data_IF_263144580143
#
_entry.id   IF_263144580143
#
_cell.length_a   1.000
_cell.length_b   1.000
_cell.length_c   1.000
_cell.angle_alpha   90.00
_cell.angle_beta   90.00
_cell.angle_gamma   90.00
#
_symmetry.space_group_name_H-M   'P 1'
#
loop_
_entity.id
_entity.type
_entity.pdbx_description
1 polymer ?
#
# COMPACT_ATOMS: atom_id res chain seq x y z
N UNK A 1 -0.14 -1.83 -11.80
CA UNK A 1 -0.99 -2.50 -11.34
C UNK A 1 -1.29 -2.72 -10.01
N UNK A 2 -2.29 -2.49 -9.49
CA UNK A 2 -1.84 -2.10 -7.86
C UNK A 2 -3.17 -2.93 -7.12
N UNK A 3 -2.85 -3.66 -6.17
CA UNK A 3 -3.48 -4.56 -5.16
C UNK A 3 -4.75 -3.93 -4.50
N UNK A 4 -5.47 -4.75 -3.99
CA UNK A 4 -6.82 -3.90 -2.74
C UNK A 4 -7.26 -2.87 -3.35
N UNK A 5 -7.67 -2.61 -4.22
CA UNK A 5 -7.76 -0.79 -5.45
C UNK A 5 -9.53 -0.50 -5.10
N UNK A 6 -10.12 -1.38 -4.54
CA UNK A 6 -11.66 -1.37 -4.45
C UNK A 6 -11.77 -0.23 -3.48
N UNK A 7 -11.15 0.02 -1.83
CA UNK A 7 -11.58 0.87 -1.41
C UNK A 7 -10.30 1.80 -0.58
N UNK A 8 -10.83 2.79 -0.09
CA UNK A 8 -9.85 2.98 1.05
C UNK A 8 -8.44 3.88 0.60
N UNK A 9 -7.22 4.06 0.75
CA UNK A 9 -5.90 4.47 0.35
C UNK A 9 -5.67 3.91 -0.95
N UNK A 10 -5.96 2.81 -1.05
CA UNK A 10 -6.04 1.76 -2.80
C UNK A 10 -6.74 2.54 -3.28
N UNK A 11 -8.41 2.67 -3.48
CA UNK A 11 -8.88 3.47 -4.36
C UNK A 11 -7.93 4.79 -4.34
N UNK A 12 -7.85 5.97 -3.59
CA UNK A 12 -7.30 7.25 -3.36
C UNK A 12 -6.05 7.01 -4.74
N UNK A 13 -5.47 6.05 -4.19
CA UNK A 13 -4.28 5.91 -5.43
C UNK A 13 -4.55 5.63 -6.40
N UNK A 14 -5.13 4.59 -6.94
CA UNK A 14 -5.89 4.25 -8.13
C UNK A 14 -6.04 5.48 -9.06
N UNK A 15 -7.34 6.36 -8.05
CA UNK A 15 -7.62 7.21 -8.94
C UNK A 15 -6.79 8.61 -8.97
N UNK A 16 -5.64 8.49 -8.18
CA UNK A 16 -5.04 9.75 -8.21
C UNK A 16 -3.61 9.10 -9.44
N UNK A 17 -3.23 7.99 -9.71
CA UNK A 17 -3.18 7.67 -10.66
C UNK A 17 -3.33 7.82 -12.20
N UNK A 18 -4.79 7.33 -12.27
CA UNK A 18 -5.16 7.82 -13.93
C UNK A 18 -5.25 8.99 -14.08
N UNK A 19 -5.38 10.16 -12.38
CA UNK A 19 -5.84 11.89 -13.32
C UNK A 19 -4.24 11.90 -13.51
N UNK A 20 -3.17 11.33 -13.29
CA UNK A 20 -2.03 11.98 -13.92
C UNK A 20 -1.76 10.84 -15.32
N UNK A 21 -2.56 10.39 -15.79
CA UNK A 21 -2.05 9.92 -17.27
C UNK A 21 -2.09 8.41 -17.14
N UNK A 22 -2.28 7.56 -15.78
CA UNK A 22 -1.58 6.54 -16.27
C UNK A 22 -2.65 5.11 -16.69
N UNK A 23 -2.42 3.65 -17.40
CA UNK A 23 -3.74 3.35 -17.47
C UNK A 23 -3.32 1.84 -15.98
N UNK A 24 -4.71 1.49 -15.60
CA UNK A 24 -4.62 1.24 -14.49
C UNK A 24 -5.28 0.06 -14.49
N UNK A 25 -4.38 -1.05 -13.75
CA UNK A 25 -5.45 -2.29 -13.64
C UNK A 25 -5.22 -2.49 -11.95
N UNK A 26 -5.60 -3.02 -11.28
CA UNK A 26 -6.13 -3.01 -9.65
C UNK A 26 -7.15 -4.65 -9.35
N UNK A 27 -6.45 -4.99 -7.93
CA UNK A 27 -7.43 -6.01 -7.44
C UNK A 27 -8.72 -5.61 -6.27
N UNK A 28 -9.07 -6.80 -6.08
CA UNK A 28 -10.27 -6.88 -5.22
C UNK A 28 -10.59 -8.57 -4.57
N UNK A 29 -10.55 -8.03 -3.38
CA UNK A 29 -11.50 -9.30 -2.57
C UNK A 29 -12.58 -9.61 -2.98
N UNK A 30 -13.61 -9.35 -2.06
CA UNK A 30 -14.87 -8.85 -1.79
C UNK A 30 -16.08 -8.04 -2.69
N UNK A 31 -15.22 -7.12 -2.51
CA UNK A 31 -15.97 -6.02 -2.72
C UNK A 31 -15.94 -5.58 -4.37
N UNK A 32 -16.96 -6.47 -5.18
CA UNK A 32 -16.97 -6.11 -6.75
C UNK A 32 -17.73 -5.04 -6.92
N UNK A 33 -18.87 -4.44 -5.97
CA UNK A 33 -19.56 -3.10 -6.40
C UNK A 33 -17.99 -1.78 -6.14
N UNK A 34 -17.28 -2.08 -5.38
CA UNK A 34 -16.47 -1.19 -5.06
C UNK A 34 -15.67 -0.81 -5.98
N UNK A 35 -15.14 -2.16 -6.83
CA UNK A 35 -14.07 -2.04 -8.36
C UNK A 35 -14.81 -1.42 -9.18
N UNK A 36 -16.50 -1.78 -9.27
CA UNK A 36 -17.19 -1.04 -10.43
C UNK A 36 -17.34 0.46 -10.13
N UNK A 37 -17.44 0.69 -8.91
CA UNK A 37 -17.68 2.28 -8.98
C UNK A 37 -15.69 3.09 -9.02
N UNK A 38 -14.68 2.40 -8.39
CA UNK A 38 -13.81 2.84 -8.76
C UNK A 38 -13.13 3.41 -10.18
N UNK A 39 -13.85 1.81 -11.23
CA UNK A 39 -13.66 1.73 -12.71
C UNK A 39 -14.28 3.51 -12.76
N UNK A 40 -15.35 3.52 -12.71
CA UNK A 40 -16.58 4.69 -13.02
C UNK A 40 -15.72 5.75 -13.12
N UNK A 41 -15.31 6.24 -11.68
CA UNK A 41 -14.48 7.21 -11.45
C UNK A 41 -13.10 7.45 -12.06
N UNK A 42 -12.34 6.27 -12.63
CA UNK A 42 -11.42 6.84 -13.03
C UNK A 42 -11.72 7.02 -14.73
N UNK A 43 -12.81 6.65 -14.96
CA UNK A 43 -13.66 7.11 -16.60
C UNK A 43 -13.79 8.23 -16.38
N UNK A 44 -14.40 9.02 -15.25
CA UNK A 44 -14.80 10.06 -15.08
C UNK A 44 -13.49 11.27 -15.40
N UNK A 45 -12.65 10.84 -14.50
CA UNK A 45 -11.37 11.57 -13.81
C UNK A 45 -10.10 11.79 -15.65
N UNK A 46 -10.21 10.15 -16.38
CA UNK A 46 -9.68 10.34 -17.70
C UNK A 46 -10.12 8.91 -18.25
N UNK A 47 -11.28 9.54 -19.28
CA UNK A 47 -11.78 8.94 -20.22
C UNK A 47 -11.05 7.84 -20.87
N UNK A 48 -9.89 8.76 -21.44
CA UNK A 48 -9.07 7.30 -22.51
C UNK A 48 -8.60 6.39 -21.59
N UNK A 49 -8.57 6.59 -20.15
CA UNK A 49 -7.74 5.17 -19.39
C UNK A 49 -7.65 3.81 -19.83
N UNK A 50 -6.93 3.58 -19.89
CA UNK A 50 -7.11 2.04 -20.17
C UNK A 50 -7.67 1.45 -18.52
N UNK A 51 -8.73 0.61 -18.40
CA UNK A 51 -9.09 0.30 -16.90
C UNK A 51 -9.55 -1.09 -17.11
N UNK A 52 -8.65 -2.34 -16.18
CA UNK A 52 -9.28 -3.42 -15.50
C UNK A 52 -9.49 -3.45 -13.69
N UNK A 53 -9.68 -4.27 -13.30
CA UNK A 53 -10.23 -5.45 -12.24
C UNK A 53 -10.22 -6.22 -12.18
N UNK A 54 -9.35 -7.55 -10.77
CA UNK A 54 -9.33 -9.02 -10.91
C UNK A 54 -10.37 -9.39 -9.83
N UNK A 55 -10.93 -9.94 -9.54
CA UNK A 55 -11.13 -10.51 -8.22
C UNK A 55 -9.55 -11.46 -8.05
N UNK A 56 -9.15 -10.89 -7.47
CA UNK A 56 -7.74 -12.16 -6.57
C UNK A 56 -7.10 -11.79 -4.93
N UNK A 57 -7.05 -13.30 -4.26
CA UNK A 57 -6.85 -12.94 -2.90
C UNK A 57 -5.08 -12.86 -2.71
N UNK A 58 -4.35 -12.10 -2.51
CA UNK A 58 -3.00 -11.93 -2.63
C UNK A 58 -2.33 -13.34 -1.97
N UNK A 59 -3.16 -14.32 -0.75
CA UNK A 59 -2.92 -15.06 0.05
C UNK A 59 -2.52 -16.33 -0.96
N UNK A 60 -3.19 -16.23 -2.41
CA UNK A 60 -3.13 -17.85 -2.87
C UNK A 60 -2.13 -17.53 -4.28
N UNK A 61 -0.52 -17.90 -4.14
CA UNK A 61 0.04 -17.91 -5.02
C UNK A 61 -0.33 -17.91 -6.93
N UNK A 62 -1.41 -19.38 -6.60
CA UNK A 62 -1.62 -19.33 -8.17
C UNK A 62 -2.65 -18.47 -8.68
N UNK A 63 -3.86 -18.06 -7.89
CA UNK A 63 -3.89 -17.07 -8.20
C UNK A 63 -3.77 -15.50 -8.51
N UNK A 64 -2.40 -15.17 -8.25
CA UNK A 64 -1.56 -14.63 -8.14
C UNK A 64 -0.93 -14.13 -9.60
N UNK A 65 -0.36 -15.29 -9.77
CA UNK A 65 0.28 -15.54 -11.08
C UNK A 65 -0.84 -15.89 -11.86
N UNK A 66 -2.16 -16.05 -12.32
CA UNK A 66 -3.18 -16.11 -12.88
C UNK A 66 -3.58 -14.74 -13.29
N UNK A 67 -3.62 -14.11 -12.47
CA UNK A 67 -3.76 -12.74 -12.64
C UNK A 67 -3.01 -11.26 -12.95
N UNK A 68 -1.78 -11.80 -12.41
CA UNK A 68 -0.29 -11.14 -13.46
C UNK A 68 -0.35 -11.42 -14.68
N UNK A 69 -0.63 -12.60 -15.14
CA UNK A 69 -0.64 -12.90 -16.54
C UNK A 69 -1.14 -12.54 -17.01
N UNK A 70 -2.32 -12.65 -16.95
CA UNK A 70 -4.08 -11.88 -17.27
C UNK A 70 -3.77 -10.06 -17.48
N UNK A 71 -3.30 -9.62 -16.14
CA UNK A 71 -3.11 -8.40 -16.06
C UNK A 71 -2.10 -7.79 -17.34
N UNK A 72 -1.35 -8.09 -17.62
CA UNK A 72 0.00 -8.24 -18.35
C UNK A 72 -0.22 -8.46 -19.97
N UNK A 73 -1.00 -9.46 -20.02
CA UNK A 73 -2.06 -9.55 -21.82
C UNK A 73 -2.76 -8.23 -21.67
N UNK A 74 -3.86 -7.96 -21.14
CA UNK A 74 -4.62 -6.91 -21.44
C UNK A 74 -4.38 -5.62 -21.11
N UNK A 75 -3.10 -5.24 -20.75
CA UNK A 75 -2.19 -3.76 -20.67
C UNK A 75 -1.47 -3.64 -21.03
N UNK A 76 -0.85 -4.51 -21.78
CA UNK A 76 0.44 -4.83 -22.81
C UNK A 76 1.61 -4.67 -22.16
N UNK A 77 1.61 -4.08 -21.18
CA UNK A 77 2.93 -3.66 -20.07
C UNK A 77 3.00 -3.04 -18.63
N UNK A 78 3.28 -4.03 -18.24
CA UNK A 78 3.43 -3.22 -16.52
C UNK A 78 4.37 -2.63 -16.03
N UNK A 79 4.35 -1.66 -15.92
CA UNK A 79 5.31 -0.20 -15.75
C UNK A 79 5.16 -0.42 -13.85
N UNK A 80 4.74 -0.34 -13.23
CA UNK A 80 4.29 0.14 -11.55
C UNK A 80 3.58 -1.53 -11.17
N UNK A 81 4.41 -1.78 -9.99
CA UNK A 81 2.88 -2.54 -8.84
C UNK A 81 3.12 -2.27 -7.58
N UNK A 82 2.34 -1.54 -7.09
CA UNK A 82 1.29 -1.40 -6.11
C UNK A 82 1.38 -1.95 -5.05
N UNK A 83 2.10 -2.99 -4.11
CA UNK A 83 1.15 -3.83 -2.95
C UNK A 83 0.72 -2.64 -1.79
N UNK A 84 -0.61 -2.80 -2.24
CA UNK A 84 -1.22 -2.30 -1.13
C UNK A 84 -2.61 -3.17 -0.05
N UNK A 85 -2.76 -3.93 -0.66
CA UNK A 85 -3.78 -5.23 -0.19
C UNK A 85 -3.45 -5.54 1.53
N UNK A 86 -4.73 -5.50 2.72
CA UNK A 86 -4.12 -5.31 3.82
C UNK A 86 -5.41 -5.97 4.85
N UNK A 87 -4.74 -6.65 5.19
CA UNK A 87 -6.20 -6.86 6.54
C UNK A 87 -5.52 -6.19 7.76
N UNK A 88 -6.52 -6.47 9.29
CA UNK A 88 -5.93 -6.00 10.40
C UNK A 88 -6.97 -7.69 10.85
N UNK A 89 -5.72 -8.24 12.11
CA UNK A 89 -6.42 -9.26 13.47
C UNK A 89 -5.97 -8.88 14.17
N UNK A 90 -6.12 -7.88 14.78
CA UNK A 90 -5.76 -7.36 16.19
C UNK A 90 -5.78 -8.12 17.38
N UNK A 91 -5.44 -8.52 18.05
CA UNK A 91 -5.12 -9.05 19.67
C UNK A 91 -3.94 -9.39 20.40
N UNK A 92 -3.89 -8.95 21.55
CA UNK A 92 -2.98 -9.16 22.48
C UNK A 92 -2.38 -10.57 22.45
N UNK A 93 -0.97 -10.50 22.15
CA UNK A 93 0.23 -11.85 21.86
C UNK A 93 -0.19 -13.05 22.93
N UNK A 94 -0.47 -12.87 23.82
CA UNK A 94 -1.69 -14.12 24.65
C UNK A 94 -2.52 -14.57 24.10
N UNK A 95 -3.19 -13.92 23.64
CA UNK A 95 -4.89 -14.52 22.81
C UNK A 95 -4.98 -14.18 21.49
N UNK A 96 -3.62 -13.93 20.99
CA UNK A 96 -3.26 -13.92 19.60
C UNK A 96 -3.43 -15.68 19.31
N UNK A 97 -4.56 -16.21 17.84
CA UNK A 97 -4.79 -17.28 17.53
C UNK A 97 -3.83 -17.63 16.77
N UNK A 98 -3.19 -18.70 16.31
CA UNK A 98 -2.17 -18.92 14.96
C UNK A 98 -3.07 -18.58 14.01
N UNK A 99 -4.15 -18.74 13.85
CA UNK A 99 -4.98 -18.16 12.50
C UNK A 99 -5.04 -16.67 12.34
N UNK A 100 -5.05 -15.71 13.61
CA UNK A 100 -5.10 -14.35 13.31
C UNK A 100 -3.80 -14.27 13.02
N UNK A 101 -2.52 -14.76 13.08
CA UNK A 101 -1.20 -14.40 12.86
C UNK A 101 -0.58 -15.06 11.63
N UNK A 102 -1.39 -16.04 11.06
CA UNK A 102 -1.42 -16.63 9.59
C UNK A 102 -1.72 -15.82 8.49
N UNK A 103 -2.71 -15.62 9.06
CA UNK A 103 -4.11 -14.63 7.71
C UNK A 103 -3.06 -13.40 7.42
N UNK A 104 -2.73 -12.83 8.96
CA UNK A 104 -2.08 -11.73 8.63
C UNK A 104 -0.52 -11.77 7.78
N UNK A 105 0.09 -12.60 8.20
CA UNK A 105 1.33 -12.33 7.49
C UNK A 105 1.57 -13.24 6.04
N UNK A 106 0.04 -13.63 5.71
CA UNK A 106 0.14 -14.29 4.63
C UNK A 106 -0.19 -13.65 3.65
N UNK A 107 -1.15 -12.32 4.18
CA UNK A 107 -1.71 -11.46 3.26
C UNK A 107 -0.46 -10.30 2.97
N UNK A 108 -0.38 -9.84 4.13
CA UNK A 108 0.67 -8.58 3.98
C UNK A 108 1.99 -9.06 3.45
N UNK A 109 3.05 -10.07 4.19
CA UNK A 109 4.42 -9.97 3.78
C UNK A 109 4.53 -11.49 2.53
N UNK A 110 3.59 -12.84 3.15
CA UNK A 110 4.06 -13.37 1.62
C UNK A 110 3.37 -12.61 0.23
N UNK A 111 1.79 -12.32 0.76
CA UNK A 111 1.41 -12.02 -0.66
C UNK A 111 2.18 -10.73 -1.40
N UNK A 112 2.76 -9.91 -0.20
CA UNK A 112 3.46 -8.87 -1.37
C UNK A 112 4.98 -9.65 -1.77
N UNK A 113 5.78 -10.90 -1.60
CA UNK A 113 6.30 -11.56 -2.09
C UNK A 113 5.68 -12.31 -3.35
N UNK A 114 4.18 -12.89 -3.64
CA UNK A 114 3.74 -13.23 -4.40
C UNK A 114 3.66 -12.67 -5.47
N UNK A 115 3.06 -11.16 -5.21
CA UNK A 115 3.10 -10.37 -6.46
C UNK A 115 4.14 -9.67 -7.11
N UNK A 116 5.15 -9.69 -6.30
CA UNK A 116 6.63 -9.06 -6.56
C UNK A 116 7.19 -9.81 -7.22
N UNK A 117 7.24 -10.96 -7.17
CA UNK A 117 7.59 -12.58 -7.83
C UNK A 117 6.97 -12.44 -9.31
N UNK A 118 5.54 -12.37 -9.53
CA UNK A 118 4.95 -12.58 -10.36
C UNK A 118 5.25 -11.48 -11.64
N UNK A 119 5.46 -10.23 -11.25
CA UNK A 119 5.84 -9.55 -12.01
C UNK A 119 6.91 -8.79 -12.17
N UNK A 120 8.15 -9.64 -11.29
CA UNK A 120 9.65 -9.74 -11.82
C UNK A 120 9.83 -9.85 -13.22
N UNK A 121 9.68 -11.20 -13.94
CA UNK A 121 10.22 -11.31 -15.19
C UNK A 121 9.65 -10.45 -16.17
N UNK A 122 8.28 -9.64 -16.25
CA UNK A 122 8.00 -8.61 -16.76
C UNK A 122 8.99 -7.68 -17.00
N UNK A 123 8.98 -7.38 -15.45
CA UNK A 123 10.25 -6.18 -15.63
C UNK A 123 11.77 -6.34 -16.00
N UNK A 124 12.29 -7.96 -16.14
CA UNK A 124 13.44 -7.82 -16.64
C UNK A 124 12.94 -7.87 -17.87
N UNK A 125 12.32 -8.33 -18.78
CA UNK A 125 12.30 -8.17 -20.21
C UNK A 125 11.57 -6.71 -20.66
N UNK A 126 11.26 -6.28 -19.66
CA UNK A 126 11.05 -4.81 -20.11
C UNK A 126 12.23 -3.84 -19.46
N UNK A 127 13.44 -4.43 -19.10
CA UNK A 127 14.75 -3.72 -18.67
C UNK A 127 14.28 -2.72 -17.82
N UNK A 128 13.17 -2.72 -16.86
CA UNK A 128 12.87 -1.76 -15.98
C UNK A 128 11.57 -1.95 -14.93
N UNK A 129 11.00 -1.34 -13.57
CA UNK A 129 9.93 -1.30 -13.47
C UNK A 129 9.94 -0.76 -12.20
N UNK A 130 8.92 -0.96 -11.33
CA UNK A 130 9.01 0.08 -10.13
C UNK A 130 8.42 -1.15 -8.53
N UNK A 131 8.73 -1.63 -7.76
CA UNK A 131 8.22 -1.89 -6.78
C UNK A 131 7.37 -0.70 -5.86
N UNK A 132 5.99 -0.18 -5.44
CA UNK A 132 5.86 0.48 -4.38
C UNK A 132 4.86 -0.34 -3.24
N UNK A 133 5.72 -0.75 -2.48
CA UNK A 133 5.16 -1.74 -1.12
C UNK A 133 4.77 -1.09 -0.08
N UNK A 134 3.75 -1.01 0.17
CA UNK A 134 3.22 -0.06 1.53
C UNK A 134 3.47 -1.03 2.68
N UNK A 135 4.15 -0.70 3.76
CA UNK A 135 4.13 -0.49 5.67
C UNK A 135 3.48 -0.14 6.07
N UNK A 136 3.75 0.58 7.40
CA UNK A 136 2.81 1.09 8.37
C UNK A 136 3.68 1.77 9.39
N UNK A 137 3.04 2.70 10.18
CA UNK A 137 3.79 2.97 11.42
C UNK A 137 4.27 1.93 12.03
N UNK A 138 2.73 1.13 12.00
CA UNK A 138 3.16 -0.29 13.42
C UNK A 138 4.03 -0.69 12.87
N UNK A 139 5.29 -0.78 11.98
CA UNK A 139 6.45 -1.53 11.74
C UNK A 139 7.31 -1.73 12.70
N UNK A 140 7.83 -0.50 13.53
CA UNK A 140 8.35 -0.35 14.39
C UNK A 140 7.78 -1.01 15.95
N UNK A 141 6.80 -1.71 15.86
CA UNK A 141 5.81 -1.62 17.20
C UNK A 141 4.66 -1.46 17.30
N UNK A 142 3.55 -1.94 17.58
CA UNK A 142 2.08 -1.58 17.91
C UNK A 142 1.52 -2.46 19.31
N UNK A 143 0.97 -2.34 20.23
CA UNK A 143 0.45 -2.75 21.13
C UNK A 143 -0.36 -3.66 20.19
N UNK A 144 -1.32 -5.21 20.87
CA UNK A 144 -2.04 -5.44 19.94
C UNK A 144 -1.50 -6.28 18.34
N UNK A 145 -1.24 -5.55 18.03
CA UNK A 145 -0.60 -5.81 17.06
C UNK A 145 0.49 -6.73 16.54
N UNK A 146 1.07 -7.51 16.87
CA UNK A 146 2.13 -8.27 17.07
C UNK A 146 2.20 -8.68 15.57
N UNK A 147 1.66 -9.83 14.94
CA UNK A 147 1.16 -10.13 13.38
C UNK A 147 1.40 -8.66 12.49
N UNK A 148 0.87 -8.02 12.54
CA UNK A 148 0.84 -6.59 11.51
C UNK A 148 2.33 -5.91 12.00
N UNK A 149 2.82 -5.75 12.86
CA UNK A 149 3.92 -5.19 13.05
C UNK A 149 5.32 -5.70 12.57
N UNK A 150 4.91 -7.20 12.96
CA UNK A 150 6.23 -8.31 12.37
C UNK A 150 5.92 -8.27 10.91
N UNK A 151 4.66 -8.20 10.01
CA UNK A 151 4.31 -8.51 8.29
C UNK A 151 5.37 -6.75 8.09
N UNK A 152 4.82 -5.60 8.30
CA UNK A 152 4.89 -4.46 8.01
C UNK A 152 6.41 -4.34 8.26
N UNK A 153 7.06 -4.81 9.42
CA UNK A 153 8.66 -4.88 9.25
C UNK A 153 9.71 -5.56 8.58
N UNK A 154 8.78 -7.00 7.83
CA UNK A 154 9.15 -7.41 7.06
C UNK A 154 9.42 -7.03 5.58
N UNK A 155 8.25 -6.37 5.28
CA UNK A 155 7.64 -5.73 4.15
C UNK A 155 9.20 -4.88 4.06
N UNK A 156 9.87 -4.15 4.71
CA UNK A 156 10.88 -2.77 4.42
C UNK A 156 11.83 -3.95 4.10
N UNK A 157 11.94 -4.82 5.30
CA UNK A 157 13.57 -5.74 4.70
C UNK A 157 13.30 -6.58 3.49
N UNK A 158 12.50 -7.16 3.17
CA UNK A 158 12.57 -7.81 1.61
C UNK A 158 12.37 -6.84 0.24
N UNK A 159 11.51 -5.56 0.73
CA UNK A 159 11.59 -4.63 -0.60
C UNK A 159 13.67 -4.10 -0.59
N UNK A 160 14.00 -3.42 0.49
CA UNK A 160 15.41 -3.35 0.27
C UNK A 160 16.36 -4.78 -0.26
N UNK A 161 15.92 -5.80 -0.25
CA UNK A 161 16.62 -6.91 -0.46
C UNK A 161 16.39 -7.03 -1.93
N UNK A 162 15.12 -6.63 -2.69
CA UNK A 162 14.52 -6.93 -3.58
C UNK A 162 15.30 -5.93 -4.77
N UNK A 163 15.26 -4.61 -4.16
CA UNK A 163 16.16 -3.33 -4.51
C UNK A 163 17.56 -3.62 -4.99
N UNK A 164 17.83 -4.33 -4.09
CA UNK A 164 20.05 -4.69 -3.91
C UNK A 164 19.64 -5.74 -5.08
N UNK A 165 18.95 -6.95 -5.54
CA UNK A 165 18.91 -8.17 -6.07
C UNK A 165 19.16 -6.97 -7.86
N UNK A 166 18.12 -6.53 -8.04
CA UNK A 166 17.59 -5.79 -9.22
C UNK A 166 18.07 -4.20 -9.75
N UNK A 167 18.37 -3.37 -8.91
CA UNK A 167 18.62 -2.38 -9.19
C UNK A 167 19.59 -2.04 -10.69
N UNK A 168 20.33 -2.98 -10.69
CA UNK A 168 21.04 -2.88 -12.05
C UNK A 168 20.67 -2.85 -13.07
N UNK A 169 19.56 -3.84 -13.18
CA UNK A 169 18.60 -4.02 -14.17
C UNK A 169 17.43 -2.63 -13.81
N UNK A 170 17.14 -1.84 -13.39
CA UNK A 170 16.42 -0.05 -13.34
C UNK A 170 15.00 -1.10 -13.37
N UNK A 171 15.08 -1.86 -12.12
CA UNK A 171 14.16 -2.31 -11.40
C UNK A 171 14.12 -1.57 -10.17
N UNK A 172 12.83 -1.21 -9.34
CA UNK A 172 13.32 -0.31 -8.41
C UNK A 172 12.47 -1.22 -7.43
N UNK A 173 12.61 -0.74 -5.96
CA UNK A 173 11.73 -1.09 -4.84
C UNK A 173 11.60 -0.72 -3.72
N UNK A 174 10.91 0.55 -3.74
CA UNK A 174 10.56 1.04 -2.43
C UNK A 174 9.35 1.33 -1.59
N UNK A 175 9.61 1.67 -0.12
CA UNK A 175 8.30 1.43 0.56
C UNK A 175 7.73 2.51 0.70
N UNK A 176 6.36 2.78 1.49
CA UNK A 176 5.39 3.71 1.99
C UNK A 176 5.19 2.88 3.20
N UNK A 177 5.94 4.16 4.41
CA UNK A 177 5.14 4.40 5.18
C UNK A 177 3.78 5.09 5.56
N UNK A 178 2.90 4.90 5.79
CA UNK A 178 1.61 5.55 6.15
C UNK A 178 1.64 5.76 7.41
N UNK A 179 1.55 7.10 7.89
CA UNK A 179 0.92 7.65 9.31
C UNK A 179 -0.51 7.03 8.90
N UNK A 180 -1.70 7.88 9.85
CA UNK A 180 -3.36 7.27 10.31
C UNK A 180 -3.52 8.52 8.91
N UNK A 181 -4.84 7.75 8.27
CA UNK A 181 -5.40 8.18 7.26
C UNK A 181 -6.85 7.51 7.60
N UNK A 182 -7.37 8.62 7.23
CA UNK A 182 -8.99 8.07 7.60
C UNK A 182 -9.76 7.11 6.79
N UNK A 183 -9.93 6.22 7.07
CA UNK A 183 -10.49 5.03 5.83
C UNK A 183 -11.62 3.53 6.66
N UNK A 184 -12.23 3.60 5.69
CA UNK A 184 -12.89 2.55 6.16
C UNK A 184 -12.70 1.22 7.38
N UNK A 185 -11.38 0.95 6.41
CA UNK A 185 -10.52 0.38 7.49
C UNK A 185 -10.27 0.61 9.39
N UNK A 186 -9.59 1.78 8.80
CA UNK A 186 -9.10 2.17 10.39
C UNK A 186 -10.76 2.98 10.94
N UNK A 187 -11.61 3.36 10.19
CA UNK A 187 -12.30 3.92 10.78
C UNK A 187 -13.62 2.54 12.03
N UNK A 188 -13.51 1.52 10.99
CA UNK A 188 -14.24 -0.32 11.96
C UNK A 188 -13.02 -0.47 13.02
N UNK A 189 -11.96 0.12 13.09
CA UNK A 189 -10.94 -0.50 13.55
C UNK A 189 -10.07 0.35 14.87
N UNK A 190 -10.38 1.47 14.43
CA UNK A 190 -10.09 2.79 15.70
C UNK A 190 -10.72 3.11 16.69
N UNK A 191 -10.72 3.17 17.63
CA UNK A 191 -11.67 4.29 18.46
C UNK A 191 -11.28 5.68 18.81
N UNK A 192 -12.13 6.04 18.85
CA UNK A 192 -11.64 7.98 19.02
C UNK A 192 -10.40 8.45 19.76
N UNK A 193 -10.27 7.29 20.41
CA UNK A 193 -9.11 8.09 21.41
C UNK A 193 -7.44 7.09 21.02
N UNK A 194 -7.86 6.13 19.99
CA UNK A 194 -6.63 5.79 19.31
C UNK A 194 -6.59 7.10 18.24
N UNK A 195 -7.08 7.31 17.33
CA UNK A 195 -7.73 8.58 16.55
C UNK A 195 -6.66 9.76 17.17
N UNK A 196 -7.66 10.46 18.06
CA UNK A 196 -6.83 11.79 19.05
C UNK A 196 -5.39 11.31 19.03
N UNK A 197 -5.21 10.06 19.36
CA UNK A 197 -2.90 9.85 19.69
C UNK A 197 -2.59 9.68 19.02
N UNK A 198 -2.67 9.24 17.63
CA UNK A 198 -2.39 9.60 16.56
C UNK A 198 -2.23 10.91 15.60
N UNK A 199 -3.06 11.50 15.72
CA UNK A 199 -3.08 13.24 15.35
C UNK A 199 -2.67 13.99 16.43
N UNK A 200 -2.50 13.71 17.87
CA UNK A 200 -1.70 14.32 18.75
C UNK A 200 0.27 14.26 18.58
N UNK A 201 0.71 12.89 18.14
CA UNK A 201 1.45 12.76 17.86
C UNK A 201 1.89 13.00 16.72
N UNK A 202 1.09 13.61 15.56
CA UNK A 202 1.45 14.46 14.50
C UNK A 202 2.22 15.54 14.17
N UNK A 203 3.25 15.42 14.02
CA UNK A 203 3.35 17.26 13.57
C UNK A 203 2.58 18.05 12.96
N UNK A 204 1.99 17.72 12.11
CA UNK A 204 0.73 18.67 11.59
C UNK A 204 -0.53 18.51 12.19
N UNK A 205 -0.53 17.55 12.93
CA UNK A 205 -1.93 17.34 14.18
C UNK A 205 -3.17 17.49 13.58
N UNK A 206 -3.32 16.53 12.80
CA UNK A 206 -4.87 16.13 12.04
C UNK A 206 -4.20 15.00 10.90
N UNK A 207 -5.12 14.30 11.00
CA UNK A 207 -5.59 13.22 10.08
C UNK A 207 -4.94 13.27 8.70
N UNK A 208 -4.52 12.17 7.79
CA UNK A 208 -3.83 12.36 6.62
C UNK A 208 -5.22 12.14 5.78
N UNK A 209 -5.17 12.77 4.73
CA UNK A 209 -6.44 12.63 4.14
C UNK A 209 -5.59 11.31 2.63
N UNK A 210 -6.77 10.41 2.33
CA UNK A 210 -5.85 9.43 1.38
C UNK A 210 -5.47 10.24 0.14
N UNK A 211 -6.02 11.16 -0.31
CA UNK A 211 -5.52 11.96 -1.86
C UNK A 211 -4.45 11.88 -1.62
N UNK A 212 -3.57 12.50 0.00
CA UNK A 212 -1.98 12.79 0.21
C UNK A 212 -1.11 11.66 -0.02
N UNK A 213 -1.78 10.70 0.36
CA UNK A 213 -1.29 9.21 0.71
C UNK A 213 -0.66 8.90 -0.99
N UNK A 214 -2.13 9.10 -2.00
CA UNK A 214 -2.14 8.73 -3.19
C UNK A 214 -0.99 9.51 -3.92
N UNK A 215 -0.75 11.13 -3.81
CA UNK A 215 0.33 11.64 -4.13
C UNK A 215 1.67 10.83 -4.10
N UNK A 216 1.63 10.21 -2.94
CA UNK A 216 3.72 9.78 -2.84
C UNK A 216 3.46 8.44 -3.72
N UNK A 217 2.41 7.40 -3.75
CA UNK A 217 2.16 6.79 -4.57
C UNK A 217 2.78 7.10 -5.94
N UNK A 218 1.65 8.29 -6.35
CA UNK A 218 2.61 8.63 -7.85
C UNK A 218 3.95 9.08 -7.69
N UNK A 219 4.36 9.95 -7.01
CA UNK A 219 5.93 9.98 -7.04
C UNK A 219 6.90 8.80 -6.88
N UNK A 220 7.10 8.13 -5.98
CA UNK A 220 7.70 6.80 -6.51
C UNK A 220 6.87 5.87 -7.54
N UNK A 221 5.45 6.23 -7.96
CA UNK A 221 5.62 5.44 -9.74
C UNK A 221 6.01 5.88 -10.71
N UNK A 222 6.70 7.61 -10.49
CA UNK A 222 6.60 7.83 -11.89
C UNK A 222 8.34 8.83 -11.94
N UNK A 223 8.53 8.80 -13.00
CA UNK A 223 10.54 9.41 -13.42
C UNK A 223 10.90 10.25 -12.56
N UNK A 224 10.16 10.78 -11.09
CA UNK A 224 10.43 11.88 -10.53
C UNK A 224 10.70 11.27 -9.15
N UNK A 225 11.23 10.07 -8.95
CA UNK A 225 11.60 8.97 -7.81
C UNK A 225 12.96 7.98 -8.81
N UNK A 226 13.40 8.47 -10.29
CA UNK A 226 14.42 7.55 -11.02
C UNK A 226 16.12 7.31 -10.01
N UNK A 227 16.06 8.22 -9.57
CA UNK A 227 17.42 7.85 -8.23
C UNK A 227 16.89 8.06 -6.98
N UNK A 228 15.67 7.12 -6.58
CA UNK A 228 15.30 6.61 -5.38
C UNK A 228 15.18 4.89 -5.47
N UNK A 229 15.79 4.63 -4.67
CA UNK A 229 15.57 2.54 -4.67
C UNK A 229 15.87 2.17 -3.16
N UNK A 230 15.51 1.43 -2.95
CA UNK A 230 15.51 0.93 -1.71
C UNK A 230 15.15 1.72 -0.19
N UNK A 231 14.52 2.48 -0.59
CA UNK A 231 14.16 3.83 0.23
C UNK A 231 12.87 3.15 1.18
N UNK A 232 12.72 4.27 1.97
CA UNK A 232 11.61 4.14 3.20
C UNK A 232 11.02 5.47 3.29
N UNK A 233 10.15 5.90 2.31
CA UNK A 233 8.94 6.96 2.53
C UNK A 233 7.90 7.57 3.62
N UNK A 234 7.87 7.90 4.36
CA UNK A 234 7.10 8.28 5.56
C UNK A 234 6.67 9.75 4.85
N UNK A 235 4.98 8.90 5.12
CA UNK A 235 3.73 9.95 4.68
C UNK A 235 2.81 9.58 5.98
N UNK A 236 3.40 10.53 6.98
CA UNK A 236 2.67 10.13 7.89
C UNK A 236 2.36 11.52 9.11
N UNK A 237 2.54 12.59 8.30
CA UNK A 237 2.33 13.86 8.97
C UNK A 237 3.42 14.34 9.72
N UNK A 238 4.91 13.65 9.76
CA UNK A 238 5.85 13.81 10.91
C UNK A 238 5.20 12.99 12.28
N UNK A 239 4.82 11.66 12.37
CA UNK A 239 4.49 11.17 13.20
C UNK A 239 6.13 11.09 14.18
N UNK A 240 5.96 11.36 15.27
CA UNK A 240 6.83 11.21 16.57
C UNK A 240 6.22 10.02 17.59
N UNK A 241 7.24 9.00 18.06
CA UNK A 241 7.15 8.63 19.90
C UNK A 241 6.84 9.47 20.70
N UNK A 242 7.22 10.59 20.12
CA UNK A 242 7.52 11.77 21.40
C UNK A 242 6.69 12.77 21.42
N UNK A 243 5.69 12.81 21.77
CA UNK A 243 4.46 13.76 21.80
C UNK A 243 5.51 15.81 21.64
N UNK A 244 4.85 16.69 21.08
CA UNK A 244 5.64 17.77 21.27
C UNK A 244 5.01 18.12 22.39
N UNK A 245 6.34 18.75 23.02
CA UNK A 245 6.16 19.05 24.49
C UNK A 245 4.60 20.22 24.23
N UNK A 246 3.96 20.27 25.09
CA UNK A 246 2.82 21.31 25.05
C UNK A 246 2.86 22.61 25.10
N UNK A 247 2.83 23.27 23.89
CA UNK A 247 2.90 24.32 23.70
C UNK A 247 1.95 24.63 23.93
N UNK A 248 1.20 25.47 25.26
CA UNK A 248 0.61 25.77 25.75
C UNK A 248 -0.57 26.88 25.04
N UNK A 249 -1.20 26.11 23.53
CA UNK A 249 -1.92 27.12 22.49
C UNK A 249 -3.38 28.01 23.33
N UNK A 250 -3.26 28.72 23.86
CA UNK A 250 -4.31 29.44 24.89
C UNK A 250 -4.93 29.59 23.40
N UNK A 251 -6.20 28.52 23.53
CA UNK A 251 -7.58 28.75 22.81
C UNK A 251 -8.29 30.37 22.96
N UNK A 252 -7.75 30.97 22.15
CA UNK A 252 -8.60 32.52 21.49
C UNK A 252 -9.78 31.86 20.76
#
# INVERSE_FOLDING_TARGET
>A
FLTGGSRGIGKAAVLELAKNGANVAFTYVSSESGAKDTEAKIKEINPNAKVFYYKMDVKNSKEVNEVAEKAIADMGKIDVVVNNAGILRDGLIYQMTDDQWDEVIQTHLTGTFYVCRAFLEEFIVNKGGKFVNISSICHVGSAGQANYSAAKAGIIGFSKALAKEYGYKNIYCNVIVPGYFKTELTDANASEMIVEQFVRLSMLQREGKPEEFAKAVVFLASGLSDFVNGDVLYVTGGLDTIPPKDSKRKKK
#
